data_IF_327701748379
#
_entry.id   IF_327701748379
#
_cell.length_a   1.000
_cell.length_b   1.000
_cell.length_c   1.000
_cell.angle_alpha   90.00
_cell.angle_beta   90.00
_cell.angle_gamma   90.00
#
_symmetry.space_group_name_H-M   'P 1'
#
loop_
_entity.id
_entity.type
_entity.pdbx_description
1 polymer ?
#
# COMPACT_ATOMS: atom_id res chain seq x y z
N UNK A 1 -10.15 -9.79 18.72
CA UNK A 1 -8.75 -8.54 17.90
C UNK A 1 -8.04 -10.11 17.46
N UNK A 2 -7.81 -9.92 15.57
CA UNK A 2 -6.42 -10.86 15.34
C UNK A 2 -4.88 -10.70 15.19
N UNK A 3 -4.76 -10.83 16.21
CA UNK A 3 -2.87 -10.74 15.67
C UNK A 3 -2.39 -10.41 15.07
N UNK A 4 -1.25 -9.38 14.99
CA UNK A 4 -0.33 -9.02 13.66
C UNK A 4 0.34 -10.33 13.46
N UNK A 5 0.75 -10.65 12.30
CA UNK A 5 1.99 -11.04 11.60
C UNK A 5 3.03 -10.58 11.81
N UNK A 6 4.32 -11.35 12.49
CA UNK A 6 5.52 -11.19 12.33
C UNK A 6 6.05 -9.86 11.59
N UNK A 7 5.91 -10.10 10.49
CA UNK A 7 6.10 -9.03 9.32
C UNK A 7 5.10 -7.62 9.43
N UNK A 8 4.26 -8.27 9.58
CA UNK A 8 3.42 -7.22 9.95
C UNK A 8 4.07 -5.78 11.04
N UNK A 9 4.04 -6.45 11.89
CA UNK A 9 4.39 -5.41 13.36
C UNK A 9 5.91 -5.18 12.82
N UNK A 10 6.63 -5.44 12.52
CA UNK A 10 8.41 -4.90 11.53
C UNK A 10 7.96 -3.76 11.11
N UNK A 11 6.61 -3.68 9.86
CA UNK A 11 6.48 -3.14 8.94
C UNK A 11 5.92 -1.72 9.91
N UNK A 12 5.18 -2.02 10.65
CA UNK A 12 4.74 -0.63 10.97
C UNK A 12 6.01 0.06 12.08
N UNK A 13 7.18 0.00 12.02
CA UNK A 13 8.93 0.06 12.95
C UNK A 13 9.17 0.39 11.52
N UNK A 14 8.25 0.35 10.44
CA UNK A 14 9.76 0.40 8.95
C UNK A 14 10.66 -0.07 8.59
N UNK A 15 10.43 -1.79 9.29
CA UNK A 15 11.25 -2.80 8.61
C UNK A 15 10.60 -3.65 7.90
N UNK A 16 10.86 -3.16 6.57
CA UNK A 16 9.96 -4.17 5.38
C UNK A 16 10.64 -5.43 4.69
N UNK A 17 11.83 -5.66 5.45
CA UNK A 17 12.92 -7.04 5.14
C UNK A 17 12.12 -7.94 5.42
N UNK A 18 10.95 -8.59 6.51
CA UNK A 18 10.45 -9.38 6.66
C UNK A 18 8.92 -9.73 5.78
N UNK A 19 8.75 -9.03 4.89
CA UNK A 19 7.47 -8.88 4.29
C UNK A 19 7.24 -10.00 3.31
N UNK A 20 6.16 -10.82 3.11
CA UNK A 20 6.43 -12.22 2.08
C UNK A 20 6.87 -11.85 0.91
N UNK A 21 7.13 -13.01 0.22
CA UNK A 21 7.47 -12.59 -1.88
C UNK A 21 7.21 -13.91 -2.50
N UNK A 22 6.63 -13.60 -3.09
CA UNK A 22 5.98 -12.56 -3.29
C UNK A 22 4.82 -11.84 -2.17
N UNK A 23 4.48 -10.26 -2.76
CA UNK A 23 3.41 -10.26 -1.89
C UNK A 23 2.23 -9.41 -2.80
N UNK A 24 1.60 -10.07 -2.75
CA UNK A 24 0.07 -10.19 -3.45
C UNK A 24 -1.04 -9.53 -2.79
N UNK A 25 -2.21 -9.13 -3.26
CA UNK A 25 -3.71 -8.59 -2.95
C UNK A 25 -4.25 -9.19 -1.66
N UNK A 26 -4.31 -10.44 -1.75
CA UNK A 26 -4.93 -11.40 -0.86
C UNK A 26 -4.49 -11.28 0.50
N UNK A 27 -2.94 -10.61 0.63
CA UNK A 27 -2.16 -10.76 1.98
C UNK A 27 -2.21 -9.01 2.33
N UNK A 28 -2.19 -7.82 1.38
CA UNK A 28 -2.23 -6.67 1.55
C UNK A 28 -3.05 -5.76 2.16
N UNK A 29 -4.53 -6.13 2.26
CA UNK A 29 -5.61 -5.88 3.04
C UNK A 29 -5.40 -4.94 4.23
N UNK A 30 -4.84 -5.91 5.07
CA UNK A 30 -4.73 -4.89 6.48
C UNK A 30 -3.51 -4.06 6.55
N UNK A 31 -2.68 -4.22 5.76
CA UNK A 31 -1.45 -3.51 5.46
C UNK A 31 -1.53 -2.14 4.70
N UNK A 32 -2.20 -2.28 3.90
CA UNK A 32 -2.77 -0.91 2.83
C UNK A 32 -3.37 -0.16 4.24
N UNK A 33 -4.19 -0.78 5.23
CA UNK A 33 -4.71 0.68 6.02
C UNK A 33 -4.07 0.32 7.51
N UNK A 34 -2.68 0.40 7.08
CA UNK A 34 -0.99 1.00 8.42
C UNK A 34 -1.55 2.36 7.85
N UNK A 35 -1.54 2.68 6.83
CA UNK A 35 -1.71 4.18 6.22
C UNK A 35 -2.84 4.82 6.06
N UNK A 36 -3.11 5.99 6.17
CA UNK A 36 -4.51 6.33 6.27
C UNK A 36 -4.40 7.56 5.14
N UNK A 37 -4.77 6.90 4.15
CA UNK A 37 -4.44 7.62 2.78
C UNK A 37 -5.24 9.01 2.16
N UNK A 38 -6.16 9.42 3.33
CA UNK A 38 -7.04 10.34 3.01
C UNK A 38 -6.40 11.09 4.36
N UNK A 39 -5.77 10.58 5.47
CA UNK A 39 -5.00 12.15 6.25
C UNK A 39 -4.03 12.35 5.39
N UNK A 40 -3.04 11.72 4.96
CA UNK A 40 -1.79 12.21 4.27
C UNK A 40 -1.88 12.74 3.09
N UNK A 41 -3.24 12.75 2.17
CA UNK A 41 -3.61 12.99 0.69
C UNK A 41 -4.20 14.49 1.38
N UNK A 42 -4.58 15.01 2.22
CA UNK A 42 -5.82 15.73 2.64
C UNK A 42 -6.80 15.79 2.09
N UNK A 43 -7.87 14.47 2.00
CA UNK A 43 -8.82 14.58 1.64
C UNK A 43 -9.65 12.98 0.59
N UNK A 44 -10.20 12.96 0.42
CA UNK A 44 -11.16 11.50 -0.46
C UNK A 44 -10.64 12.04 -2.34
N UNK A 45 -10.63 13.22 -2.43
CA UNK A 45 -10.92 14.07 -4.26
C UNK A 45 -9.13 13.69 -4.09
N UNK A 46 -8.37 14.28 -3.87
CA UNK A 46 -6.39 14.45 -3.58
C UNK A 46 -6.09 12.71 -3.80
N UNK A 47 -6.85 12.10 -3.24
CA UNK A 47 -6.33 10.32 -2.84
C UNK A 47 -6.56 9.69 -4.37
N UNK A 48 -8.35 9.99 -4.54
CA UNK A 48 -8.73 9.13 -5.63
C UNK A 48 -8.25 9.69 -7.05
N UNK A 49 -7.66 10.89 -7.06
CA UNK A 49 -6.82 11.60 -8.42
C UNK A 49 -5.85 11.27 -8.46
N UNK A 50 -5.06 11.07 -7.41
CA UNK A 50 -3.61 10.12 -7.31
C UNK A 50 -4.05 8.43 -7.79
N UNK A 51 -4.69 7.90 -7.46
CA UNK A 51 -4.97 6.53 -7.31
C UNK A 51 -5.41 5.92 -8.77
N UNK A 52 -6.57 6.58 -9.23
CA UNK A 52 -7.26 6.86 -10.41
C UNK A 52 -5.88 6.94 -11.82
N UNK A 53 -5.49 8.37 -11.50
CA UNK A 53 -4.31 8.74 -12.41
C UNK A 53 -3.19 7.27 -12.80
N UNK A 54 -2.55 6.82 -11.48
CA UNK A 54 -2.04 5.81 -11.47
C UNK A 54 -1.88 4.63 -12.26
N UNK A 55 -3.24 4.35 -11.78
CA UNK A 55 -4.04 3.10 -11.97
C UNK A 55 -4.55 3.13 -13.76
N UNK A 56 -4.59 4.22 -14.40
CA UNK A 56 -4.60 4.32 -15.81
C UNK A 56 -3.20 4.62 -16.12
N UNK A 57 -2.45 4.79 -15.95
CA UNK A 57 -1.19 5.05 -16.40
C UNK A 57 -0.67 3.50 -16.33
N UNK A 58 -0.56 2.37 -15.14
CA UNK A 58 0.13 1.35 -15.22
C UNK A 58 -0.99 -0.03 -15.86
N UNK A 59 -2.36 0.30 -16.15
CA UNK A 59 -2.96 -0.51 -17.47
C UNK A 59 -2.24 0.10 -18.80
N UNK A 60 -2.23 1.74 -18.97
CA UNK A 60 -1.34 1.14 -20.21
C UNK A 60 -0.43 1.04 -20.25
N UNK A 61 0.75 0.73 -19.64
CA UNK A 61 2.02 0.59 -19.51
C UNK A 61 2.01 -0.81 -19.17
N UNK A 62 1.26 -1.33 -18.65
CA UNK A 62 1.86 -2.74 -17.95
C UNK A 62 2.83 -2.18 -16.46
N UNK A 63 2.58 -1.16 -15.94
CA UNK A 63 3.99 -0.56 -15.00
C UNK A 63 3.14 0.01 -13.90
N UNK A 64 3.62 -0.87 -12.86
CA UNK A 64 3.59 0.43 -11.75
C UNK A 64 5.17 1.19 -11.02
N UNK A 65 5.10 2.46 -11.56
CA UNK A 65 6.12 3.42 -11.82
C UNK A 65 5.75 4.66 -10.75
N UNK A 66 6.47 4.48 -9.14
CA UNK A 66 5.81 5.50 -8.30
C UNK A 66 6.91 5.41 -7.18
N UNK A 67 6.71 6.59 -6.11
CA UNK A 67 7.74 6.63 -5.01
C UNK A 67 6.82 5.66 -4.30
N UNK A 68 7.32 4.86 -3.05
CA UNK A 68 6.77 4.14 -1.93
C UNK A 68 5.49 4.22 -0.99
N UNK A 69 5.80 5.58 -1.23
CA UNK A 69 4.77 6.54 -0.45
C UNK A 69 3.01 6.21 -1.44
N UNK A 70 3.58 7.20 -2.98
CA UNK A 70 2.33 6.96 -3.76
C UNK A 70 1.66 5.59 -3.88
N UNK A 71 2.96 4.65 -3.98
CA UNK A 71 2.33 3.15 -4.13
C UNK A 71 1.16 2.82 -2.97
N UNK A 72 1.83 3.03 -1.96
CA UNK A 72 0.32 2.78 -0.53
C UNK A 72 -0.36 3.11 -0.74
N UNK A 73 -0.66 4.57 -1.07
CA UNK A 73 -1.84 5.45 -1.43
C UNK A 73 -2.73 4.74 -2.26
N UNK A 74 -2.05 4.26 -3.50
CA UNK A 74 -2.81 3.56 -4.46
C UNK A 74 -3.27 2.27 -3.92
N UNK A 75 -2.60 1.80 -3.35
CA UNK A 75 -3.06 0.03 -2.66
C UNK A 75 -3.89 0.57 -1.35
N UNK A 76 -3.79 1.71 -0.60
CA UNK A 76 -4.98 2.04 0.02
C UNK A 76 -6.40 2.26 -0.69
N UNK A 77 -6.63 3.23 -1.35
CA UNK A 77 -7.25 3.59 -2.27
C UNK A 77 -8.38 2.34 -3.21
N UNK A 78 -7.16 1.04 -3.72
CA UNK A 78 -7.92 0.16 -3.97
C UNK A 78 -8.70 -0.75 -2.87
N UNK A 79 -8.10 -0.72 -2.13
CA UNK A 79 -8.75 -1.66 -0.83
C UNK A 79 -10.03 -1.20 -0.86
N UNK A 80 -9.85 0.33 -0.35
CA UNK A 80 -11.00 0.44 0.09
C UNK A 80 -12.27 1.21 -0.67
N UNK A 81 -12.17 1.04 -2.33
CA UNK A 81 -13.16 0.62 -3.58
C UNK A 81 -12.93 -0.60 -3.17
N UNK A 82 -12.44 -1.80 -3.41
CA UNK A 82 -12.84 -2.86 -3.42
C UNK A 82 -14.21 -3.34 -2.21
N UNK A 83 -13.90 -2.77 -1.05
CA UNK A 83 -14.69 -2.94 0.00
C UNK A 83 -16.34 -2.24 0.18
N UNK A 84 -16.11 -1.34 -0.70
CA UNK A 84 -17.22 -0.24 -1.19
C UNK A 84 -18.34 -1.08 -2.55
N UNK A 85 -17.41 -1.63 -3.19
CA UNK A 85 -17.87 -1.70 -4.17
C UNK A 85 -18.23 -3.26 -4.89
N UNK A 86 -17.51 -4.09 -4.19
CA UNK A 86 -17.64 -5.76 -3.91
C UNK A 86 -17.04 -6.15 -5.34
N UNK A 87 -16.05 -5.24 -5.91
CA UNK A 87 -15.52 -6.02 -7.36
C UNK A 87 -14.27 -6.84 -7.06
N UNK A 88 -14.82 -8.40 -7.76
CA UNK A 88 -13.97 -9.51 -7.18
C UNK A 88 -12.68 -9.27 -7.44
N UNK A 89 -11.73 -9.41 -6.63
CA UNK A 89 -10.12 -9.51 -6.04
C UNK A 89 -9.82 -10.55 -7.25
N UNK A 90 -8.78 -10.16 -7.55
CA UNK A 90 -8.00 -10.98 -9.00
C UNK A 90 -7.10 -10.10 -10.01
N UNK A 91 -7.54 -8.98 -10.12
CA UNK A 91 -6.43 -8.43 -11.25
C UNK A 91 -5.14 -8.36 -10.81
N UNK A 92 -4.86 -9.25 -12.23
CA UNK A 92 -3.30 -9.48 -11.66
C UNK A 92 -2.66 -7.87 -11.72
N UNK A 93 -3.11 -6.69 -12.03
CA UNK A 93 -2.12 -5.21 -11.92
C UNK A 93 -2.51 -5.19 -10.73
N UNK A 94 -3.52 -5.84 -9.83
CA UNK A 94 -2.90 -5.70 -8.65
C UNK A 94 -1.88 -6.33 -7.53
N UNK A 95 -2.09 -7.33 -7.80
CA UNK A 95 -0.23 -8.11 -7.35
C UNK A 95 0.62 -7.39 -7.69
N UNK A 96 0.55 -7.37 -9.29
CA UNK A 96 2.21 -6.19 -9.63
C UNK A 96 1.98 -4.93 -8.69
N UNK A 97 0.93 -4.19 -8.67
CA UNK A 97 1.35 -3.20 -7.62
C UNK A 97 1.63 -3.62 -6.14
N UNK A 98 1.45 -4.64 -5.27
CA UNK A 98 1.44 -5.22 -3.88
C UNK A 98 3.06 -5.70 -3.96
N UNK A 99 3.39 -6.00 -5.27
CA UNK A 99 4.59 -6.81 -5.55
C UNK A 99 5.85 -5.07 -5.66
N UNK A 100 5.45 -4.37 -6.60
CA UNK A 100 5.95 -3.26 -6.47
C UNK A 100 6.50 -2.44 -5.34
N UNK A 101 5.47 -2.04 -4.94
CA UNK A 101 5.43 -1.49 -3.56
C UNK A 101 6.44 -1.80 -2.20
N UNK A 102 6.46 -3.73 -2.45
CA UNK A 102 7.43 -4.49 -1.54
C UNK A 102 8.29 -3.74 -2.23
N UNK A 103 9.29 -3.98 -3.30
CA UNK A 103 10.47 -3.62 -3.72
C UNK A 103 10.63 -2.39 -3.53
N UNK A 104 9.84 -1.17 -3.55
CA UNK A 104 10.23 -0.23 -3.77
C UNK A 104 10.43 0.43 -2.14
N UNK A 105 9.77 -0.44 -0.59
CA UNK A 105 9.72 0.01 0.62
C UNK A 105 11.35 -0.83 0.86
N UNK A 106 11.79 -1.82 0.69
CA UNK A 106 12.65 -2.77 0.79
C UNK A 106 14.13 -2.19 0.38
N UNK A 107 13.79 -0.93 -0.70
CA UNK A 107 14.80 0.32 -1.32
C UNK A 107 15.31 1.39 -0.02
N UNK A 108 14.08 1.91 0.30
CA UNK A 108 13.99 2.87 1.48
C UNK A 108 15.65 2.66 2.30
N UNK A 109 16.24 3.87 2.54
CA UNK A 109 17.33 4.09 3.12
C UNK A 109 16.24 4.64 4.75
N UNK A 110 17.20 4.14 6.10
CA UNK A 110 16.55 3.99 7.10
C UNK A 110 15.79 5.19 7.75
N UNK A 111 16.49 6.67 6.95
CA UNK A 111 16.01 7.61 7.19
C UNK A 111 14.28 7.72 6.83
N UNK A 112 14.43 7.65 5.44
CA UNK A 112 13.34 7.29 4.89
C UNK A 112 12.17 6.69 5.11
N UNK A 113 12.27 5.20 5.78
CA UNK A 113 11.95 3.91 6.16
C UNK A 113 11.27 4.84 7.75
N UNK A 114 11.92 5.45 8.32
CA UNK A 114 11.59 5.97 9.84
C UNK A 114 10.47 7.17 9.31
N UNK A 115 10.54 8.34 8.36
CA UNK A 115 10.13 8.96 7.99
C UNK A 115 8.29 8.63 7.54
N UNK A 116 8.47 7.21 6.90
CA UNK A 116 7.24 6.93 5.99
C UNK A 116 7.09 6.06 7.32
N UNK A 117 7.18 5.69 8.47
CA UNK A 117 6.33 4.83 9.54
C UNK A 117 5.98 5.75 10.55
N UNK A 118 6.58 6.85 10.87
CA UNK A 118 6.21 7.81 11.70
C UNK A 118 4.68 8.18 11.08
N UNK A 119 4.13 7.94 10.05
CA UNK A 119 2.86 8.39 9.24
C UNK A 119 1.81 7.30 9.18
N UNK A 120 2.30 5.98 10.35
CA UNK A 120 1.57 4.49 10.17
C UNK A 120 0.60 5.02 11.55
N UNK A 121 -0.53 4.43 11.43
CA UNK A 121 -1.34 4.28 12.16
C UNK A 121 -0.92 3.47 13.20
N UNK A 122 -0.38 3.46 14.49
CA UNK A 122 -0.27 2.30 15.23
C UNK A 122 -1.12 1.38 16.31
N UNK A 123 -2.07 2.34 15.99
CA UNK A 123 -3.49 1.74 16.59
C UNK A 123 -4.57 1.19 15.50
N UNK A 124 -3.66 0.55 14.19
CA UNK A 124 -4.25 -0.28 13.33
C UNK A 124 -4.70 -1.87 14.05
N UNK A 125 -5.12 -1.72 15.16
CA UNK A 125 -5.48 -2.90 15.76
C UNK A 125 -6.93 -3.32 16.26
#
# INVERSE_FOLDING_TARGET
>A
MTRLLKWERLALKGDFSAMPTPFVWDQSGRFAHFLNGYEVTGGMNPLADLALTMSAQARKTGKWEASALDLWLCLFFQHRAHRHTGSEGGDPNLDALCETLRLALNRLTPDEARSLASRLKQDAI
#
